data_IF_159735258794
#
_entry.id   IF_159735258794
#
_cell.length_a   1.000
_cell.length_b   1.000
_cell.length_c   1.000
_cell.angle_alpha   90.00
_cell.angle_beta   90.00
_cell.angle_gamma   90.00
#
_symmetry.space_group_name_H-M   'P 1'
#
loop_
_entity.id
_entity.type
_entity.pdbx_description
1 polymer ?
#
# COMPACT_ATOMS: atom_id res chain seq x y z
N UNK A 1 -31.69 -31.77 -71.20
CA UNK A 1 -30.95 -30.42 -71.26
C UNK A 1 -29.64 -29.90 -70.72
N UNK A 2 -28.75 -29.63 -72.49
CA UNK A 2 -27.16 -29.11 -71.72
C UNK A 2 -27.31 -27.56 -71.27
N UNK A 3 -26.66 -27.61 -70.26
CA UNK A 3 -26.70 -26.22 -69.24
C UNK A 3 -24.96 -25.75 -70.32
N UNK A 4 -25.29 -24.74 -71.21
CA UNK A 4 -24.03 -24.36 -71.75
C UNK A 4 -22.85 -23.31 -71.01
N UNK A 5 -22.17 -24.12 -70.14
CA UNK A 5 -21.02 -23.02 -69.42
C UNK A 5 -20.36 -22.34 -70.56
N UNK A 6 -20.87 -20.57 -70.55
CA UNK A 6 -20.26 -19.86 -70.76
C UNK A 6 -18.85 -19.62 -70.63
N UNK A 7 -17.90 -19.94 -72.09
CA UNK A 7 -16.73 -19.97 -70.76
C UNK A 7 -16.04 -18.37 -71.80
N UNK A 8 -15.59 -18.00 -70.88
CA UNK A 8 -14.92 -16.50 -70.94
C UNK A 8 -13.67 -16.40 -70.91
N UNK A 9 -13.54 -15.80 -72.44
CA UNK A 9 -12.41 -15.47 -72.61
C UNK A 9 -11.71 -15.17 -71.67
N UNK A 10 -9.72 -15.08 -72.11
CA UNK A 10 -8.84 -14.90 -70.73
C UNK A 10 -8.87 -13.35 -70.79
N UNK A 11 -8.52 -13.02 -71.99
CA UNK A 11 -8.34 -11.20 -72.12
C UNK A 11 -9.64 -10.43 -71.30
N UNK A 12 -10.92 -11.48 -71.04
CA UNK A 12 -11.98 -10.93 -70.14
C UNK A 12 -11.66 -10.45 -68.72
N UNK A 13 -11.44 -12.11 -68.76
CA UNK A 13 -11.06 -12.92 -67.37
C UNK A 13 -9.83 -11.72 -66.47
N UNK A 14 -8.90 -11.52 -67.45
CA UNK A 14 -7.59 -10.54 -66.71
C UNK A 14 -8.97 -8.94 -66.52
N UNK A 15 -9.53 -8.34 -67.25
CA UNK A 15 -10.32 -7.48 -67.21
C UNK A 15 -11.45 -7.34 -65.87
N UNK A 16 -11.94 -8.40 -65.99
CA UNK A 16 -12.48 -8.49 -65.10
C UNK A 16 -11.95 -8.78 -63.03
N UNK A 17 -10.64 -9.67 -63.10
CA UNK A 17 -10.11 -9.88 -62.11
C UNK A 17 -9.69 -8.36 -61.73
N UNK A 18 -8.67 -7.64 -62.56
CA UNK A 18 -8.52 -5.74 -62.40
C UNK A 18 -9.61 -5.27 -61.76
N UNK A 19 -11.08 -5.50 -62.58
CA UNK A 19 -11.88 -4.95 -61.63
C UNK A 19 -12.03 -5.17 -60.31
N UNK A 20 -12.24 -6.21 -59.80
CA UNK A 20 -12.41 -6.90 -58.56
C UNK A 20 -11.16 -6.29 -57.86
N UNK A 21 -10.00 -6.49 -58.01
CA UNK A 21 -8.91 -6.54 -57.11
C UNK A 21 -9.11 -4.82 -57.29
N UNK A 22 -9.28 -3.42 -58.17
CA UNK A 22 -9.80 -2.46 -57.83
C UNK A 22 -10.59 -1.75 -56.67
N UNK A 23 -12.03 -2.63 -56.92
CA UNK A 23 -13.06 -2.52 -56.23
C UNK A 23 -13.06 -2.93 -54.71
N UNK A 24 -11.76 -4.10 -54.70
CA UNK A 24 -11.65 -4.29 -53.28
C UNK A 24 -10.37 -3.81 -52.76
N UNK A 25 -9.47 -2.81 -53.41
CA UNK A 25 -8.89 -2.23 -52.80
C UNK A 25 -9.59 -0.61 -52.57
N UNK A 26 -10.85 -0.19 -52.82
CA UNK A 26 -11.24 0.50 -52.77
C UNK A 26 -12.30 0.61 -51.42
N UNK A 27 -12.11 -0.66 -51.15
CA UNK A 27 -13.17 -1.42 -49.70
C UNK A 27 -12.19 -1.39 -48.59
N UNK A 28 -11.28 -1.91 -48.56
CA UNK A 28 -10.08 -1.89 -47.84
C UNK A 28 -9.52 -0.45 -47.45
N UNK A 29 -9.64 0.40 -48.13
CA UNK A 29 -9.09 1.74 -48.14
C UNK A 29 -10.33 2.80 -47.31
N UNK A 30 -11.55 2.33 -47.95
CA UNK A 30 -12.76 2.49 -46.98
C UNK A 30 -12.88 2.31 -45.96
N UNK A 31 -12.91 1.01 -45.20
CA UNK A 31 -13.07 0.40 -43.91
C UNK A 31 -11.67 0.43 -43.11
N UNK A 32 -10.73 1.18 -43.60
CA UNK A 32 -9.62 1.76 -42.61
C UNK A 32 -9.85 3.36 -42.64
N UNK A 33 -10.19 3.94 -43.53
CA UNK A 33 -10.54 5.13 -42.92
C UNK A 33 -11.74 5.11 -42.19
N UNK A 34 -12.79 4.53 -42.08
CA UNK A 34 -13.36 4.61 -40.98
C UNK A 34 -13.01 3.83 -39.45
N UNK A 35 -11.98 3.25 -39.45
CA UNK A 35 -11.37 2.18 -38.57
C UNK A 35 -10.69 3.80 -37.96
N UNK A 36 -9.93 4.29 -38.63
CA UNK A 36 -9.20 5.59 -38.03
C UNK A 36 -9.93 6.40 -37.86
N UNK A 37 -10.92 6.77 -38.06
CA UNK A 37 -12.15 8.23 -38.17
C UNK A 37 -12.66 7.41 -35.91
N UNK A 38 -12.91 6.44 -36.52
CA UNK A 38 -13.68 5.82 -34.88
C UNK A 38 -12.46 6.18 -33.82
N UNK A 39 -11.31 5.16 -34.07
CA UNK A 39 -10.32 5.38 -33.16
C UNK A 39 -10.12 7.15 -32.85
N UNK A 40 -10.11 8.02 -34.10
CA UNK A 40 -9.59 9.44 -33.34
C UNK A 40 -10.59 9.61 -32.83
N UNK A 41 -12.15 9.42 -32.70
CA UNK A 41 -13.03 10.14 -31.87
C UNK A 41 -13.04 9.44 -30.88
N UNK A 42 -12.51 8.21 -30.37
CA UNK A 42 -13.05 7.37 -29.08
C UNK A 42 -11.83 8.43 -28.46
N UNK A 43 -10.73 8.73 -29.16
CA UNK A 43 -8.93 9.32 -28.00
C UNK A 43 -9.55 10.52 -27.95
N UNK A 44 -10.64 11.36 -28.86
CA UNK A 44 -10.98 12.45 -28.53
C UNK A 44 -11.60 12.95 -27.27
N UNK A 45 -12.79 11.97 -27.72
CA UNK A 45 -13.63 11.47 -26.62
C UNK A 45 -13.19 11.34 -24.91
N UNK A 46 -12.41 10.42 -24.69
CA UNK A 46 -11.11 10.19 -23.66
C UNK A 46 -11.07 11.16 -23.43
N UNK A 47 -9.73 11.92 -24.33
CA UNK A 47 -9.21 13.30 -23.51
C UNK A 47 -10.38 14.20 -23.00
N UNK A 48 -11.60 15.08 -23.77
CA UNK A 48 -12.98 15.53 -23.09
C UNK A 48 -13.08 15.13 -21.84
N UNK A 49 -13.58 13.76 -21.84
CA UNK A 49 -14.08 13.21 -20.23
C UNK A 49 -13.12 13.61 -19.17
N UNK A 50 -11.20 13.48 -19.70
CA UNK A 50 -10.54 13.20 -18.62
C UNK A 50 -10.19 14.96 -18.09
N UNK A 51 -10.64 16.09 -18.82
CA UNK A 51 -10.50 17.38 -19.05
C UNK A 51 -11.42 17.56 -17.92
N UNK A 52 -12.87 17.35 -18.09
CA UNK A 52 -14.17 17.65 -17.29
C UNK A 52 -13.77 17.44 -16.39
N UNK A 53 -12.93 15.97 -15.49
CA UNK A 53 -13.01 15.10 -14.47
C UNK A 53 -11.86 16.05 -13.17
N UNK A 54 -11.10 16.84 -14.44
CA UNK A 54 -9.77 17.36 -14.05
C UNK A 54 -10.41 18.70 -13.27
N UNK A 55 -11.58 19.32 -14.38
CA UNK A 55 -12.41 20.70 -13.84
C UNK A 55 -13.17 20.66 -12.44
N UNK A 56 -13.64 19.22 -12.45
CA UNK A 56 -14.47 19.00 -11.16
C UNK A 56 -13.83 18.52 -9.89
N UNK A 57 -12.50 18.01 -9.89
CA UNK A 57 -11.90 17.93 -8.93
C UNK A 57 -11.36 19.18 -8.44
N UNK A 58 -10.84 20.24 -9.51
CA UNK A 58 -10.21 21.74 -9.21
C UNK A 58 -11.14 22.44 -8.12
N UNK A 59 -12.25 22.04 -8.69
CA UNK A 59 -13.45 22.58 -8.11
C UNK A 59 -14.09 22.34 -6.41
N UNK A 60 -13.74 20.76 -6.72
CA UNK A 60 -13.70 20.13 -5.01
C UNK A 60 -12.59 20.51 -3.97
N UNK A 61 -11.56 20.45 -4.54
CA UNK A 61 -10.36 21.23 -3.98
C UNK A 61 -10.35 22.67 -3.54
N UNK A 62 -10.92 23.36 -4.58
CA UNK A 62 -11.25 24.92 -3.87
C UNK A 62 -12.34 25.36 -3.06
N UNK A 63 -13.50 24.21 -2.98
CA UNK A 63 -14.53 23.88 -2.02
C UNK A 63 -13.44 23.61 -0.34
N UNK A 64 -12.99 22.86 0.05
CA UNK A 64 -12.47 22.02 0.62
C UNK A 64 -11.80 23.09 1.11
N UNK A 65 -10.40 23.60 0.87
CA UNK A 65 -9.78 24.68 1.08
C UNK A 65 -10.19 25.82 1.62
N UNK A 66 -11.37 26.13 1.08
CA UNK A 66 -12.15 27.31 1.56
C UNK A 66 -12.73 27.00 2.94
N UNK A 67 -13.27 25.84 2.79
CA UNK A 67 -14.27 25.23 4.20
C UNK A 67 -12.95 24.77 5.55
N UNK A 68 -12.03 24.61 4.86
CA UNK A 68 -10.05 24.57 5.88
C UNK A 68 -9.81 25.43 6.65
N UNK A 69 -10.23 26.89 5.84
CA UNK A 69 -10.01 27.92 6.14
C UNK A 69 -10.93 29.21 6.85
N UNK A 70 -12.07 28.87 6.06
CA UNK A 70 -13.79 29.33 7.39
C UNK A 70 -13.30 28.54 8.74
N UNK A 71 -13.06 27.28 8.79
CA UNK A 71 -13.12 26.33 10.72
C UNK A 71 -11.89 27.00 10.72
N UNK A 72 -10.33 27.25 10.35
CA UNK A 72 -9.38 27.80 10.80
C UNK A 72 -9.47 29.43 11.59
N UNK A 73 -10.04 29.98 10.71
CA UNK A 73 -11.08 31.37 11.11
C UNK A 73 -11.67 31.21 12.44
N UNK A 74 -12.52 30.23 12.48
CA UNK A 74 -13.47 30.18 13.87
C UNK A 74 -13.00 29.39 15.26
N UNK A 75 -11.56 28.90 14.69
CA UNK A 75 -10.55 28.43 16.05
C UNK A 75 -10.05 29.53 16.28
N UNK A 76 -9.48 30.71 15.44
CA UNK A 76 -8.69 31.66 15.68
C UNK A 76 -9.40 33.07 17.05
N UNK A 77 -10.73 32.72 16.51
CA UNK A 77 -11.69 33.61 16.96
C UNK A 77 -11.98 33.04 18.06
N UNK A 78 -12.10 31.73 18.61
CA UNK A 78 -12.17 31.19 19.84
C UNK A 78 -11.09 31.88 20.37
N UNK A 79 -9.55 31.61 20.07
CA UNK A 79 -8.75 31.62 20.80
C UNK A 79 -8.57 33.27 21.75
N UNK A 80 -8.97 34.07 20.83
CA UNK A 80 -8.81 35.90 21.23
C UNK A 80 -9.64 35.85 22.73
N UNK A 81 -10.68 34.57 22.82
CA UNK A 81 -11.34 35.46 24.22
C UNK A 81 -11.06 35.25 25.85
N UNK A 82 -9.82 33.95 25.07
CA UNK A 82 -9.26 33.55 26.42
C UNK A 82 -7.78 34.46 26.99
N UNK A 83 -7.74 35.49 27.90
CA UNK A 83 -6.64 36.12 28.44
C UNK A 83 -6.81 36.23 29.80
N UNK A 84 -6.22 35.73 30.60
CA UNK A 84 -5.88 35.70 32.19
C UNK A 84 -4.23 36.99 32.11
N UNK A 85 -4.37 37.57 32.97
CA UNK A 85 -3.23 38.78 33.07
C UNK A 85 -1.74 38.62 33.10
N UNK A 86 -0.95 39.21 32.75
CA UNK A 86 0.32 39.71 32.78
C UNK A 86 0.62 39.58 34.57
N UNK A 87 1.48 38.87 34.63
CA UNK A 87 3.04 39.24 35.52
C UNK A 87 3.75 38.55 35.85
N UNK A 88 5.26 38.72 35.58
CA UNK A 88 6.29 38.50 36.41
C UNK A 88 7.02 36.99 36.98
N UNK A 89 8.36 37.07 35.98
CA UNK A 89 9.89 35.96 36.63
C UNK A 89 10.00 35.40 35.35
N UNK A 90 11.28 35.81 35.46
CA UNK A 90 12.87 35.26 34.81
C UNK A 90 12.75 33.97 35.27
N UNK A 91 13.13 32.87 34.48
CA UNK A 91 14.39 32.59 34.29
C UNK A 91 14.74 31.38 33.03
N UNK A 92 15.21 31.26 32.11
CA UNK A 92 15.83 30.97 31.38
C UNK A 92 16.44 29.15 31.73
N UNK A 93 15.09 28.59 31.11
CA UNK A 93 16.18 27.06 30.86
C UNK A 93 15.43 26.15 29.94
N UNK A 94 15.92 25.39 28.74
CA UNK A 94 15.53 24.60 28.05
C UNK A 94 14.46 23.59 27.94
N UNK A 95 13.29 23.51 27.01
CA UNK A 95 12.61 22.77 26.71
C UNK A 95 12.20 22.43 25.70
N UNK A 96 13.07 21.09 25.23
CA UNK A 96 13.06 19.86 24.07
C UNK A 96 11.30 19.57 24.63
N UNK A 97 10.71 19.63 23.47
CA UNK A 97 9.26 18.57 23.73
C UNK A 97 9.64 17.19 24.33
N UNK A 98 8.82 16.99 25.35
CA UNK A 98 9.25 15.32 25.64
C UNK A 98 8.74 14.65 24.69
N UNK A 99 9.82 13.62 24.30
CA UNK A 99 9.43 12.40 23.07
C UNK A 99 8.88 11.59 23.83
N UNK A 100 7.38 11.18 24.17
CA UNK A 100 6.95 10.25 24.43
C UNK A 100 7.51 8.87 24.52
N UNK A 101 8.40 8.48 25.35
CA UNK A 101 9.34 7.29 25.30
C UNK A 101 8.35 5.90 25.30
N UNK A 102 8.24 5.88 23.80
CA UNK A 102 7.83 4.50 23.47
C UNK A 102 8.66 3.43 24.19
N UNK A 103 8.08 2.41 25.06
CA UNK A 103 8.42 1.71 26.13
C UNK A 103 10.12 0.84 25.08
N UNK A 104 10.87 1.01 26.28
CA UNK A 104 12.51 0.59 25.98
C UNK A 104 12.81 -1.10 25.66
N UNK A 105 12.37 -1.05 23.95
CA UNK A 105 12.32 -2.76 23.34
C UNK A 105 14.00 -2.02 22.99
N UNK A 106 14.81 -3.00 24.12
CA UNK A 106 16.01 -3.48 23.78
C UNK A 106 15.90 -4.58 22.79
N UNK A 107 17.17 -4.39 22.01
CA UNK A 107 17.34 -5.27 20.47
C UNK A 107 17.46 -6.20 21.30
N UNK A 108 16.99 -7.46 21.93
CA UNK A 108 16.89 -8.52 22.69
C UNK A 108 15.23 -8.27 22.59
N UNK A 109 14.50 -7.66 22.89
CA UNK A 109 13.12 -7.33 22.55
C UNK A 109 13.03 -7.60 21.17
N UNK A 110 13.36 -7.25 20.36
CA UNK A 110 13.00 -6.77 18.69
C UNK A 110 13.42 -8.21 18.11
N UNK A 111 14.85 -8.51 18.46
CA UNK A 111 15.53 -9.95 17.65
C UNK A 111 14.12 -10.95 18.31
N UNK A 112 13.59 -11.04 19.77
CA UNK A 112 12.32 -11.97 20.19
C UNK A 112 10.97 -11.87 19.19
N UNK A 113 10.88 -10.38 18.98
CA UNK A 113 9.55 -10.08 18.61
C UNK A 113 9.84 -10.68 16.92
N UNK A 114 10.89 -10.88 16.19
CA UNK A 114 11.13 -11.50 14.95
C UNK A 114 10.89 -12.56 14.86
N UNK A 115 11.35 -13.20 15.99
CA UNK A 115 12.13 -15.01 15.82
C UNK A 115 10.50 -15.86 15.01
N UNK A 116 11.19 -16.70 14.34
CA UNK A 116 10.31 -17.57 13.55
C UNK A 116 9.05 -17.04 12.32
N UNK A 117 9.71 -15.51 12.23
CA UNK A 117 8.68 -14.28 11.14
C UNK A 117 9.31 -14.80 9.68
N UNK A 118 8.50 -14.66 8.85
CA UNK A 118 8.35 -14.36 7.42
C UNK A 118 7.72 -13.47 7.04
N UNK A 119 8.81 -12.28 6.86
CA UNK A 119 8.36 -10.89 6.22
C UNK A 119 8.20 -10.73 4.79
N UNK A 120 7.18 -10.46 4.36
CA UNK A 120 7.27 -10.73 2.63
C UNK A 120 6.94 -8.83 2.26
N UNK A 121 7.83 -8.73 0.98
CA UNK A 121 7.15 -7.19 0.72
C UNK A 121 8.05 -6.69 -0.78
N UNK A 122 7.78 -5.34 -0.97
CA UNK A 122 8.64 -4.39 -1.84
C UNK A 122 9.71 -3.83 -1.38
N UNK A 123 10.18 -2.60 -2.20
CA UNK A 123 11.63 -1.87 -2.43
C UNK A 123 11.56 -1.10 -0.43
N UNK A 124 10.22 -0.89 -0.02
CA UNK A 124 10.03 -0.67 1.52
C UNK A 124 11.00 -1.27 1.99
N UNK A 125 10.33 -2.78 1.91
CA UNK A 125 10.57 -3.90 2.81
C UNK A 125 12.09 -4.23 2.85
N UNK A 126 12.93 -4.16 1.75
CA UNK A 126 14.20 -4.11 1.33
C UNK A 126 14.72 -2.96 2.45
N UNK A 127 14.23 -2.05 2.32
CA UNK A 127 14.87 -0.79 3.21
C UNK A 127 14.89 -0.93 4.75
N UNK A 128 13.56 -1.98 4.86
CA UNK A 128 13.44 -2.40 6.96
C UNK A 128 14.46 -3.56 6.51
N UNK A 129 14.58 -3.82 6.13
CA UNK A 129 15.72 -5.16 6.13
C UNK A 129 16.99 -4.81 6.10
N UNK A 130 17.65 -3.61 5.85
CA UNK A 130 18.79 -3.21 5.24
C UNK A 130 18.83 -2.37 6.81
N UNK A 131 18.09 -1.80 7.17
CA UNK A 131 17.92 -0.52 8.32
C UNK A 131 17.65 -0.95 9.66
N UNK A 132 16.74 -1.51 9.59
CA UNK A 132 16.28 -1.61 10.95
C UNK A 132 16.80 -2.49 11.84
N UNK A 133 17.92 -3.11 11.44
CA UNK A 133 18.61 -4.19 12.39
C UNK A 133 17.64 -5.24 12.73
N UNK A 134 16.69 -5.64 12.22
CA UNK A 134 16.02 -6.74 12.05
C UNK A 134 17.00 -8.24 11.98
N UNK A 135 17.35 -9.43 13.04
CA UNK A 135 18.47 -9.83 12.88
C UNK A 135 17.28 -11.38 12.39
N UNK A 136 16.62 -11.23 12.94
CA UNK A 136 15.87 -13.00 13.44
C UNK A 136 14.18 -13.27 12.77
N UNK A 137 14.34 -12.32 11.52
CA UNK A 137 13.21 -12.73 10.45
C UNK A 137 13.63 -13.20 9.84
N UNK A 138 13.60 -13.92 8.66
CA UNK A 138 13.64 -14.14 6.93
C UNK A 138 12.57 -13.24 6.45
N UNK A 139 13.44 -12.68 5.27
CA UNK A 139 12.89 -11.88 4.57
C UNK A 139 13.10 -12.34 3.27
N UNK A 140 10.85 -12.12 2.42
CA UNK A 140 11.13 -12.42 0.78
C UNK A 140 10.99 -10.55 0.47
N UNK A 141 11.73 -10.15 -0.01
CA UNK A 141 11.54 -9.09 -0.39
C UNK A 141 12.45 -8.37 -1.80
N UNK A 142 11.66 -7.88 -2.54
CA UNK A 142 12.70 -7.33 -3.72
C UNK A 142 12.27 -5.93 -4.60
N UNK A 143 12.88 -5.15 -4.82
CA UNK A 143 12.28 -3.91 -5.38
C UNK A 143 11.14 -4.14 -6.53
N UNK A 144 10.42 -3.53 -6.74
CA UNK A 144 8.92 -3.31 -7.37
C UNK A 144 8.09 -4.68 -7.45
N UNK A 145 8.19 -5.92 -6.14
CA UNK A 145 7.65 -7.07 -5.86
C UNK A 145 6.50 -6.38 -5.93
N UNK A 146 5.40 -7.19 -6.44
CA UNK A 146 3.78 -6.95 -6.66
C UNK A 146 3.41 -8.33 -6.38
N UNK A 147 1.95 -8.45 -5.67
CA UNK A 147 1.01 -9.51 -5.16
C UNK A 147 1.10 -10.29 -6.48
N UNK A 148 0.53 -9.67 -7.97
CA UNK A 148 0.58 -10.71 -9.04
C UNK A 148 1.97 -11.75 -9.17
N UNK A 149 3.26 -11.16 -8.70
CA UNK A 149 4.55 -11.48 -9.21
C UNK A 149 4.14 -12.91 -7.98
N UNK A 150 3.91 -12.88 -7.04
CA UNK A 150 4.03 -13.59 -5.67
C UNK A 150 3.60 -14.71 -6.42
N UNK A 151 1.93 -14.36 -6.52
CA UNK A 151 1.14 -15.50 -6.72
C UNK A 151 0.86 -16.20 -7.97
N UNK A 152 1.39 -15.52 -8.85
CA UNK A 152 1.74 -16.17 -10.25
C UNK A 152 3.27 -17.21 -9.99
N UNK A 153 4.01 -17.30 -8.75
CA UNK A 153 5.21 -18.48 -8.72
C UNK A 153 6.32 -17.83 -9.14
N UNK A 154 6.35 -16.59 -9.73
CA UNK A 154 7.46 -15.65 -10.49
C UNK A 154 8.54 -15.82 -9.39
N UNK A 155 9.59 -16.37 -9.81
CA UNK A 155 10.81 -16.36 -8.67
C UNK A 155 11.75 -14.82 -9.28
N UNK A 156 11.80 -14.51 -8.27
CA UNK A 156 12.62 -13.23 -8.03
C UNK A 156 13.64 -13.04 -6.90
N UNK A 157 14.84 -12.08 -7.34
CA UNK A 157 16.04 -12.10 -6.51
C UNK A 157 15.78 -11.37 -5.26
N UNK A 158 16.05 -12.81 -4.08
CA UNK A 158 16.38 -11.90 -2.68
C UNK A 158 17.76 -12.37 -2.04
N UNK A 159 18.85 -11.55 -1.96
CA UNK A 159 20.08 -11.27 -2.03
C UNK A 159 20.74 -12.02 -2.76
N UNK A 160 20.69 -11.79 -3.96
CA UNK A 160 21.32 -12.51 -5.22
C UNK A 160 20.78 -14.29 -5.41
N UNK A 161 19.61 -14.42 -4.59
CA UNK A 161 19.14 -15.50 -5.02
C UNK A 161 17.70 -15.61 -5.58
N UNK A 162 17.62 -16.05 -7.00
CA UNK A 162 16.39 -16.70 -7.39
C UNK A 162 15.79 -17.46 -6.58
N UNK A 163 14.32 -17.12 -5.66
CA UNK A 163 13.11 -18.08 -5.55
C UNK A 163 11.86 -17.35 -5.53
N UNK A 164 10.69 -18.27 -5.50
CA UNK A 164 9.46 -17.97 -5.07
C UNK A 164 9.24 -17.92 -4.03
N UNK A 165 8.00 -17.44 -3.62
CA UNK A 165 7.28 -17.40 -2.13
C UNK A 165 6.59 -18.99 -1.78
N UNK A 166 6.69 -19.96 -2.65
CA UNK A 166 6.32 -21.34 -2.26
C UNK A 166 7.64 -21.54 -2.08
N UNK A 167 8.91 -21.59 -2.79
CA UNK A 167 10.43 -21.93 -2.48
C UNK A 167 10.84 -21.36 -1.28
N UNK A 168 10.63 -20.38 -0.52
CA UNK A 168 10.86 -20.33 0.97
C UNK A 168 10.20 -20.58 1.69
N UNK A 169 8.52 -20.83 1.45
CA UNK A 169 7.28 -21.30 2.46
C UNK A 169 7.56 -23.07 2.80
N UNK A 170 8.59 -23.32 1.89
CA UNK A 170 8.81 -24.65 1.69
C UNK A 170 10.15 -25.00 2.34
N UNK A 171 10.93 -24.26 2.69
CA UNK A 171 12.23 -24.46 3.41
C UNK A 171 12.49 -24.40 5.04
N UNK A 172 10.84 -23.61 5.58
CA UNK A 172 11.10 -23.16 6.88
C UNK A 172 9.42 -23.47 7.52
N UNK A 173 9.24 -23.71 8.27
CA UNK A 173 7.99 -23.11 9.42
C UNK A 173 8.07 -21.83 9.86
N UNK A 174 7.22 -21.02 10.06
CA UNK A 174 6.82 -19.76 10.29
C UNK A 174 5.99 -20.08 11.31
N UNK A 175 6.28 -19.43 12.32
CA UNK A 175 5.09 -19.29 13.39
C UNK A 175 4.16 -17.52 13.42
N UNK A 176 5.12 -17.02 12.71
CA UNK A 176 4.41 -15.47 12.12
C UNK A 176 5.12 -15.08 10.52
N UNK A 177 3.82 -14.71 9.76
CA UNK A 177 4.14 -14.17 8.76
C UNK A 177 3.19 -12.96 8.35
N UNK A 178 4.50 -11.72 7.88
CA UNK A 178 4.52 -10.35 7.77
C UNK A 178 4.17 -10.23 6.44
N UNK A 179 3.00 -9.99 5.68
CA UNK A 179 3.08 -8.96 5.01
C UNK A 179 2.66 -7.38 4.74
N UNK A 180 3.97 -6.78 3.94
CA UNK A 180 4.21 -5.87 3.49
C UNK A 180 4.02 -5.25 2.01
N UNK A 181 3.48 -6.09 1.07
CA UNK A 181 2.79 -5.29 -0.18
C UNK A 181 1.92 -4.46 -0.24
N UNK A 182 2.01 -3.73 -1.61
CA UNK A 182 0.36 -3.19 -2.25
C UNK A 182 0.76 -1.58 -2.50
N UNK A 183 1.82 -1.13 -2.25
CA UNK A 183 2.39 0.01 -2.52
C UNK A 183 2.13 -0.07 -3.98
N UNK A 184 3.23 -0.52 -5.15
CA UNK A 184 2.86 -1.14 -6.35
C UNK A 184 1.99 -0.66 -7.26
N UNK A 185 0.78 -1.63 -6.69
CA UNK A 185 -0.95 -2.14 -6.99
C UNK A 185 -1.31 -0.82 -6.34
N UNK A 186 -1.16 0.43 -6.06
CA UNK A 186 -2.08 1.71 -5.65
C UNK A 186 -2.25 2.43 -7.01
N UNK A 187 -1.74 2.41 -8.19
CA UNK A 187 -1.53 2.72 -9.77
C UNK A 187 -2.26 2.37 -10.48
N UNK A 188 -2.75 0.68 -10.52
CA UNK A 188 -4.12 0.30 -11.11
C UNK A 188 -4.89 0.44 -11.08
N UNK A 189 -5.82 1.16 -10.49
CA UNK A 189 -6.85 1.86 -10.43
C UNK A 189 -8.11 1.33 -10.23
N UNK A 190 -7.73 -0.18 -9.90
CA UNK A 190 -8.65 -1.12 -9.63
C UNK A 190 -8.55 -2.26 -7.77
N UNK A 191 -9.01 -1.93 -6.83
CA UNK A 191 -8.54 -1.86 -5.60
C UNK A 191 -9.28 -3.94 -5.48
N UNK A 192 -10.20 -3.97 -6.22
CA UNK A 192 -10.75 -5.35 -6.55
C UNK A 192 -9.63 -6.52 -7.27
N UNK A 193 -9.14 -6.06 -8.26
CA UNK A 193 -8.10 -7.25 -8.59
C UNK A 193 -6.69 -6.95 -7.56
N UNK A 194 -6.32 -6.08 -6.82
CA UNK A 194 -5.70 -6.15 -6.24
C UNK A 194 -5.98 -7.25 -5.46
N UNK A 195 -7.38 -6.95 -4.46
CA UNK A 195 -7.73 -8.05 -2.94
C UNK A 195 -8.04 -9.25 -3.44
N UNK A 196 -7.98 -9.52 -5.21
CA UNK A 196 -8.20 -10.69 -5.83
C UNK A 196 -6.93 -11.79 -5.40
N UNK A 197 -5.72 -10.86 -5.96
CA UNK A 197 -4.41 -11.71 -5.86
C UNK A 197 -4.07 -11.51 -4.40
N UNK A 198 -4.07 -10.38 -3.53
CA UNK A 198 -3.36 -10.51 -2.55
C UNK A 198 -4.38 -11.81 -1.28
N UNK A 199 -5.85 -12.11 -1.67
CA UNK A 199 -6.70 -13.33 -1.17
C UNK A 199 -5.71 -14.88 -1.54
N UNK A 200 -5.61 -14.49 -3.10
CA UNK A 200 -4.87 -16.16 -3.21
C UNK A 200 -3.29 -15.89 -2.40
N UNK A 201 -2.56 -15.36 -2.20
CA UNK A 201 -1.17 -15.21 -1.58
C UNK A 201 -1.43 -15.42 -0.20
N UNK A 202 -2.99 -15.05 0.36
CA UNK A 202 -3.08 -15.32 1.68
C UNK A 202 -3.52 -16.77 1.87
N UNK A 203 -4.23 -17.08 1.16
CA UNK A 203 -4.31 -18.96 0.84
C UNK A 203 -3.19 -19.45 0.45
N UNK A 204 -2.38 -19.18 -0.28
CA UNK A 204 -1.30 -19.94 -0.41
C UNK A 204 -0.61 -20.13 1.06
N UNK A 205 -0.49 -18.89 1.75
CA UNK A 205 0.59 -18.89 2.42
C UNK A 205 -0.20 -20.03 4.36
N UNK A 206 -1.22 -19.60 3.93
CA UNK A 206 -2.53 -20.76 5.31
C UNK A 206 -1.79 -21.92 4.48
N UNK A 207 -2.09 -22.54 3.39
CA UNK A 207 -2.08 -23.85 2.97
C UNK A 207 -0.40 -24.39 2.82
N UNK A 208 0.48 -23.25 2.71
CA UNK A 208 1.87 -24.12 2.94
C UNK A 208 2.11 -24.19 5.14
N UNK A 209 1.62 -23.02 5.57
CA UNK A 209 1.86 -22.51 7.30
C UNK A 209 0.67 -22.36 7.40
N UNK A 210 0.23 -23.47 7.90
CA UNK A 210 -1.47 -23.52 8.29
C UNK A 210 -1.35 -23.20 10.29
N UNK A 211 -0.05 -23.35 10.89
CA UNK A 211 -0.34 -23.02 12.35
C UNK A 211 0.64 -21.48 12.30
N UNK A 212 0.87 -20.82 10.75
CA UNK A 212 1.65 -18.98 11.19
C UNK A 212 0.12 -18.36 11.52
N UNK A 213 0.71 -17.68 12.23
CA UNK A 213 -0.27 -15.94 12.36
C UNK A 213 0.08 -15.37 11.24
N UNK A 214 -0.47 -14.62 10.18
CA UNK A 214 -0.52 -14.03 9.24
C UNK A 214 -1.01 -12.84 9.56
N UNK A 215 -0.12 -11.85 9.61
CA UNK A 215 -0.45 -10.44 9.78
C UNK A 215 -0.82 -9.31 8.03
N UNK A 216 -1.57 -9.03 7.43
CA UNK A 216 -1.80 -8.21 6.71
C UNK A 216 -1.35 -6.56 7.20
N UNK A 217 -0.01 -6.63 6.67
CA UNK A 217 -0.06 -4.89 7.15
C UNK A 217 -0.64 -3.72 6.09
N UNK A 218 -0.95 -2.21 7.03
CA UNK A 218 -1.31 -1.43 6.03
C UNK A 218 -0.16 -1.30 4.74
N UNK A 219 -0.40 -0.89 3.94
CA UNK A 219 0.70 -0.15 3.26
C UNK A 219 0.42 1.45 3.85
N UNK A 220 1.60 1.68 3.59
CA UNK A 220 2.34 2.72 4.48
C UNK A 220 2.11 4.31 3.68
N UNK A 221 1.60 5.33 4.12
CA UNK A 221 1.51 6.60 3.73
C UNK A 221 2.58 7.07 2.50
N UNK A 222 2.59 7.79 1.64
CA UNK A 222 3.04 8.83 1.12
C UNK A 222 3.67 10.29 1.47
N UNK A 223 4.44 10.94 1.54
CA UNK A 223 4.39 12.48 2.01
C UNK A 223 3.51 13.21 1.47
N UNK A 224 2.54 14.20 1.97
CA UNK A 224 2.21 15.13 1.29
C UNK A 224 2.44 15.87 0.13
N UNK A 225 3.79 15.97 -0.05
CA UNK A 225 4.64 16.42 -1.51
C UNK A 225 4.47 15.23 -2.37
N UNK A 226 4.78 14.61 -1.78
CA UNK A 226 4.57 12.87 -2.87
C UNK A 226 3.13 12.53 -3.52
N UNK A 227 2.38 12.54 -2.55
CA UNK A 227 0.89 12.56 -3.22
C UNK A 227 0.21 13.67 -3.93
N UNK A 228 0.52 14.91 -3.61
CA UNK A 228 0.49 16.04 -4.42
C UNK A 228 0.58 16.19 -5.59
N UNK A 229 1.79 15.37 -5.72
CA UNK A 229 2.94 15.68 -7.10
C UNK A 229 2.50 14.15 -7.93
N UNK A 230 1.43 13.52 -7.75
CA UNK A 230 1.41 12.17 -8.65
C UNK A 230 0.09 12.11 -8.43
N UNK A 231 -0.75 11.22 -10.07
CA UNK A 231 -2.25 10.93 -10.27
C UNK A 231 -2.23 9.41 -9.15
N UNK A 232 -1.37 8.82 -9.23
CA UNK A 232 -1.35 7.11 -8.90
C UNK A 232 -0.95 7.06 -7.24
N UNK A 233 0.11 7.15 -6.89
CA UNK A 233 0.61 7.64 -5.69
C UNK A 233 0.10 8.41 -4.57
N UNK A 234 -1.00 8.24 -4.05
CA UNK A 234 -1.89 9.58 -3.48
C UNK A 234 -1.87 8.38 -2.34
N UNK A 235 -2.20 9.54 -1.30
CA UNK A 235 -2.70 9.06 0.30
C UNK A 235 -3.81 8.40 -0.10
N UNK A 236 -4.80 9.61 -0.48
CA UNK A 236 -6.45 9.01 -1.27
C UNK A 236 -6.33 7.28 -1.91
N UNK A 237 -5.84 6.92 -2.51
CA UNK A 237 -5.23 5.53 -3.24
C UNK A 237 -5.00 4.64 -1.95
N UNK A 238 -3.91 5.16 -0.97
CA UNK A 238 -3.37 3.86 -0.14
C UNK A 238 -4.54 3.89 0.99
N UNK A 239 -5.40 5.28 1.23
CA UNK A 239 -6.21 4.86 1.92
C UNK A 239 -7.62 3.85 1.84
N UNK A 240 -7.82 3.94 0.26
CA UNK A 240 -8.62 3.20 -0.56
C UNK A 240 -8.53 1.60 -0.51
N UNK A 241 -6.66 1.48 -0.31
CA UNK A 241 -6.46 0.02 -0.78
C UNK A 241 -6.61 -0.42 0.80
N UNK A 242 -5.83 0.36 1.37
CA UNK A 242 -5.90 -0.05 2.69
C UNK A 242 -7.86 -0.57 3.85
N UNK A 243 -8.60 0.17 3.21
CA UNK A 243 -9.86 0.02 3.64
C UNK A 243 -10.33 -1.56 3.09
N UNK A 244 -9.95 -1.85 2.24
CA UNK A 244 -9.74 -3.32 1.39
C UNK A 244 -9.42 -4.38 2.08
N UNK A 245 -8.11 -4.12 2.43
CA UNK A 245 -6.92 -4.99 2.83
C UNK A 245 -7.99 -5.29 4.81
N UNK A 246 -8.29 -4.30 5.15
CA UNK A 246 -8.78 -5.04 6.32
C UNK A 246 -10.26 -5.37 6.07
N UNK A 247 -11.03 -5.58 5.15
CA UNK A 247 -12.06 -6.53 4.59
C UNK A 247 -11.83 -7.85 4.41
N UNK A 248 -10.33 -7.68 3.58
CA UNK A 248 -9.57 -8.84 3.06
C UNK A 248 -9.28 -9.77 4.53
N UNK A 249 -8.41 -9.44 5.28
CA UNK A 249 -7.95 -9.91 6.35
C UNK A 249 -8.88 -10.25 7.65
N UNK A 250 -9.95 -9.48 7.52
CA UNK A 250 -11.35 -10.27 8.26
C UNK A 250 -12.34 -11.19 7.34
N UNK A 251 -12.44 -11.38 5.91
CA UNK A 251 -12.64 -12.28 5.18
C UNK A 251 -11.86 -13.63 5.24
N UNK A 252 -10.71 -13.23 5.09
CA UNK A 252 -9.41 -14.33 5.76
C UNK A 252 -9.49 -14.79 7.13
N UNK A 253 -10.09 -14.34 8.45
CA UNK A 253 -9.72 -14.70 9.56
C UNK A 253 -8.10 -14.79 9.54
N UNK A 254 -7.63 -13.73 9.17
CA UNK A 254 -5.78 -12.86 9.33
C UNK A 254 -6.06 -11.75 10.32
N UNK A 255 -4.30 -11.31 10.59
CA UNK A 255 -4.91 -10.27 11.81
C UNK A 255 -4.17 -8.90 10.28
N UNK A 256 -4.87 -7.75 10.58
CA UNK A 256 -4.62 -6.76 10.23
C UNK A 256 -3.82 -5.94 10.75
N UNK A 257 -2.64 -5.13 10.58
CA UNK A 257 -1.86 -4.07 11.42
C UNK A 257 -1.71 -2.67 10.89
N UNK A 258 -1.32 -2.04 11.49
CA UNK A 258 -1.49 -0.80 11.13
C UNK A 258 0.19 0.41 11.60
N UNK A 259 0.97 0.08 11.61
CA UNK A 259 2.67 0.40 11.73
C UNK A 259 2.52 2.02 11.74
N UNK A 260 1.53 2.50 11.52
CA UNK A 260 1.67 3.73 10.51
C UNK A 260 2.27 5.21 11.83
N UNK A 261 1.28 4.87 12.64
CA UNK A 261 1.19 6.28 13.47
C UNK A 261 2.48 7.11 14.16
N UNK A 262 3.72 6.25 14.24
CA UNK A 262 4.95 6.96 14.16
C UNK A 262 5.80 7.66 12.88
N UNK A 263 5.27 7.30 12.05
CA UNK A 263 6.04 7.78 10.56
C UNK A 263 4.61 8.92 10.29
N UNK A 264 3.81 9.49 10.38
CA UNK A 264 2.89 10.45 9.95
C UNK A 264 2.72 11.35 10.90
N UNK A 265 2.82 12.53 9.87
CA UNK A 265 1.89 13.82 11.27
C UNK A 265 0.67 14.14 11.16
N UNK A 266 -0.19 14.86 11.41
CA UNK A 266 -1.05 15.77 12.25
C UNK A 266 -2.22 15.38 11.08
N UNK A 267 -1.89 15.27 9.64
CA UNK A 267 -2.58 14.88 8.29
C UNK A 267 -3.17 13.52 8.25
N UNK A 268 -1.70 12.52 8.86
CA UNK A 268 -2.11 11.06 8.30
C UNK A 268 -1.04 10.70 7.13
N UNK A 269 -0.25 12.10 6.54
CA UNK A 269 0.55 11.72 5.45
C UNK A 269 1.86 10.94 6.27
N UNK A 270 3.25 11.04 5.60
CA UNK A 270 4.30 10.52 5.79
C UNK A 270 5.32 11.89 6.50
N UNK A 271 5.83 11.70 7.71
CA UNK A 271 6.23 12.80 7.99
C UNK A 271 7.37 13.43 7.17
N UNK A 272 8.00 14.86 6.79
CA UNK A 272 8.64 14.98 6.04
C UNK A 272 10.34 14.57 6.06
N UNK A 273 10.52 14.59 7.11
CA UNK A 273 12.09 13.76 7.66
C UNK A 273 12.10 12.49 7.58
N UNK A 274 10.92 11.56 7.53
CA UNK A 274 11.12 10.39 7.33
C UNK A 274 11.50 9.84 5.85
N UNK A 275 11.47 10.83 5.01
CA UNK A 275 11.55 10.51 3.78
C UNK A 275 12.22 11.46 2.89
N UNK A 276 13.52 11.23 2.41
CA UNK A 276 14.00 12.31 1.14
C UNK A 276 12.94 12.55 -0.26
N UNK A 277 12.73 11.00 -0.56
CA UNK A 277 11.49 10.88 -1.62
C UNK A 277 9.97 11.28 -1.54
N UNK A 278 10.28 11.00 -0.21
CA UNK A 278 8.61 10.76 0.23
C UNK A 278 8.04 9.73 -0.09
N UNK A 279 8.43 8.42 -0.52
CA UNK A 279 7.87 7.04 -0.30
C UNK A 279 8.69 6.39 0.38
N UNK A 280 10.19 6.16 0.15
CA UNK A 280 11.22 4.89 1.15
C UNK A 280 11.69 5.81 2.30
N UNK A 281 11.47 5.19 3.13
CA UNK A 281 12.07 5.46 5.08
C UNK A 281 13.54 5.37 5.21
N UNK A 282 13.55 6.73 5.45
CA UNK A 282 15.23 6.98 5.88
C UNK A 282 15.58 5.62 7.24
N UNK A 283 17.13 5.25 7.39
CA UNK A 283 17.30 4.01 7.95
C UNK A 283 16.86 4.44 9.58
N UNK A 284 16.82 6.27 9.99
CA UNK A 284 16.13 5.91 11.15
C UNK A 284 14.68 5.52 11.40
N UNK A 285 13.89 6.32 10.05
CA UNK A 285 11.99 5.64 10.40
C UNK A 285 12.40 4.10 10.04
N UNK A 286 12.92 3.21 10.04
CA UNK A 286 12.97 1.80 9.69
C UNK A 286 12.61 1.25 10.67
N UNK A 287 14.11 1.64 11.98
CA UNK A 287 14.20 1.30 12.86
C UNK A 287 12.71 1.47 13.51
N UNK A 288 12.15 2.61 13.94
CA UNK A 288 10.79 3.13 14.04
C UNK A 288 9.46 2.27 13.18
N UNK A 289 9.88 2.11 12.40
CA UNK A 289 8.75 1.27 11.57
C UNK A 289 8.79 -0.63 12.35
N UNK A 290 10.02 -0.86 12.18
CA UNK A 290 10.34 -1.94 12.84
C UNK A 290 9.60 -1.98 14.21
N UNK A 291 10.07 -1.38 15.18
CA UNK A 291 9.78 -1.07 16.49
C UNK A 291 7.76 -0.76 16.78
N UNK A 292 7.64 -0.44 15.75
CA UNK A 292 5.85 -0.68 15.52
C UNK A 292 5.27 -1.38 14.76
N UNK A 293 5.98 -2.69 14.39
CA UNK A 293 5.50 -3.87 14.20
C UNK A 293 6.00 -4.81 15.30
N UNK A 294 7.31 -4.91 15.84
CA UNK A 294 7.35 -5.57 16.83
C UNK A 294 6.12 -5.63 17.85
N UNK A 295 5.90 -3.88 18.62
CA UNK A 295 5.44 -3.95 19.42
C UNK A 295 3.35 -4.61 19.04
N UNK A 296 3.39 -4.86 17.93
CA UNK A 296 1.97 -5.31 17.45
C UNK A 296 2.17 -7.02 17.53
N UNK A 297 3.05 -7.56 17.05
CA UNK A 297 3.18 -9.08 16.94
C UNK A 297 3.72 -9.69 17.70
N UNK A 298 4.42 -8.71 19.49
CA UNK A 298 4.66 -9.48 19.85
C UNK A 298 3.39 -10.33 20.89
N UNK A 299 4.06 -11.64 21.37
CA UNK A 299 3.04 -12.11 22.34
C UNK A 299 2.89 -10.99 23.74
N UNK A 300 1.30 -10.83 23.76
CA UNK A 300 0.70 -9.59 25.07
C UNK A 300 1.25 -10.69 25.95
N UNK A 301 1.88 -10.29 26.77
CA UNK A 301 2.29 -11.02 28.76
C UNK A 301 1.30 -10.71 29.25
N UNK A 302 0.17 -11.40 29.13
CA UNK A 302 -1.06 -11.12 30.38
C UNK A 302 -0.53 -11.42 31.56
N UNK A 303 0.06 -9.69 32.19
CA UNK A 303 0.54 -10.02 33.91
C UNK A 303 -1.39 -9.95 34.02
N UNK A 304 -1.03 -11.68 34.79
CA UNK A 304 -2.30 -11.66 36.08
C UNK A 304 -1.88 -10.80 36.71
N UNK A 305 -2.82 -9.85 37.00
CA UNK A 305 -2.57 -9.26 38.89
C UNK A 305 -2.51 -10.01 39.82
N UNK A 306 -1.46 -10.58 40.54
CA UNK A 306 -1.49 -10.66 41.69
C UNK A 306 -1.99 -10.20 42.93
N UNK A 307 -3.31 -10.07 43.31
CA UNK A 307 -3.90 -9.64 44.23
C UNK A 307 -3.18 -9.94 45.52
N UNK A 308 -2.21 -9.13 46.08
CA UNK A 308 -1.23 -8.98 47.32
C UNK A 308 -2.70 -8.47 47.75
N UNK A 309 -3.96 -9.10 48.61
CA UNK A 309 -4.81 -8.92 49.70
C UNK A 309 -4.98 -9.83 50.22
N UNK A 310 -3.70 -10.51 50.51
CA UNK A 310 -4.34 -11.77 51.93
C UNK A 310 -3.16 -12.28 52.79
N UNK A 311 -2.13 -11.28 53.14
CA UNK A 311 -1.22 -11.69 54.45
C UNK A 311 -1.30 -10.52 55.60
N UNK A 312 -2.20 -9.19 55.41
CA UNK A 312 -2.10 -8.36 56.62
C UNK A 312 -3.38 -8.61 57.71
N UNK A 313 -3.84 -9.89 57.76
CA UNK A 313 -4.68 -10.05 59.56
C UNK A 313 -4.11 -11.33 59.86
N UNK A 314 -3.21 -11.79 60.18
CA UNK A 314 -2.97 -12.73 60.84
C UNK A 314 -1.55 -12.45 62.10
N UNK A 315 -1.49 -10.81 62.01
CA UNK A 315 -0.43 -10.26 62.67
C UNK A 315 -0.86 -9.15 64.20
N UNK A 316 -2.35 -9.42 64.21
CA UNK A 316 -2.71 -8.07 64.88
C UNK A 316 -3.95 -8.79 66.39
N UNK A 317 -3.29 -10.23 67.06
CA UNK A 317 -4.03 -10.84 67.88
C UNK A 317 -3.38 -11.28 68.64
N UNK A 318 -2.10 -11.13 69.19
CA UNK A 318 -1.07 -11.47 69.81
C UNK A 318 0.05 -10.07 70.18
N UNK A 319 -0.83 -9.50 71.34
CA UNK A 319 0.22 -8.87 72.56
C UNK A 319 -0.38 -7.89 73.02
#
# INVERSE_FOLDING_TARGET
MKIDKVVMTKKNRRRLVRLISFLLCIIVLGVGGIYVANKHYEHVKAEKAKALQIEKRKKEEAAIKKAEKEKQEKIEKNLESIKPPENTGNTAAQAGAPVAVLSDVTKDSLDRAFEGTLIIGDSRTEGLKLFSGIKTAEFFSTKSLTVNRIVEGKKVNVDGVEASISDVLAKAAYGKVVVCVGLNEVGWGNVDRFLESYGQLVDQIKAAQPNARIYLQSILPVSAKKSASQTVFTNSNIIAYNEGIVRLAAAKNVDFINPSAPLIDGTGALLTEASSDGIHLSAAYCKIWAQSIAEIISPKVLVKQVDEAQESQAGAVAN
#
